data_IF_918640156927
#
_entry.id   IF_918640156927
#
_cell.length_a   1.000
_cell.length_b   1.000
_cell.length_c   1.000
_cell.angle_alpha   90.00
_cell.angle_beta   90.00
_cell.angle_gamma   90.00
#
_symmetry.space_group_name_H-M   'P 1'
#
loop_
_entity.id
_entity.type
_entity.pdbx_description
1 polymer ?
#
# COMPACT_ATOMS: atom_id res chain seq x y z
N UNK A 1 60.61 -21.14 33.73
CA UNK A 1 62.05 -20.16 33.57
C UNK A 1 61.41 -19.35 32.50
N UNK A 2 60.47 -18.42 32.88
CA UNK A 2 60.91 -17.07 33.22
C UNK A 2 61.80 -16.01 32.44
N UNK A 3 60.60 -15.40 31.33
CA UNK A 3 60.80 -13.90 32.32
C UNK A 3 60.18 -13.21 31.09
N UNK A 4 59.11 -12.19 32.17
CA UNK A 4 58.57 -11.02 31.53
C UNK A 4 59.75 -9.88 31.64
N UNK A 5 58.83 -8.57 30.84
CA UNK A 5 59.17 -7.21 31.07
C UNK A 5 58.65 -6.69 29.70
N UNK A 6 56.70 -6.02 29.98
CA UNK A 6 56.63 -4.97 30.37
C UNK A 6 56.91 -3.41 29.83
N UNK A 7 55.46 -2.89 29.31
CA UNK A 7 55.53 -1.61 29.16
C UNK A 7 56.40 -0.53 28.29
N UNK A 8 55.98 0.62 28.05
CA UNK A 8 55.15 1.62 28.24
C UNK A 8 54.80 2.51 26.86
N UNK A 9 53.48 3.29 27.19
CA UNK A 9 52.53 3.88 26.30
C UNK A 9 53.66 5.42 26.21
N UNK A 10 52.93 6.28 24.64
CA UNK A 10 53.34 7.59 24.77
C UNK A 10 51.91 8.01 24.21
N UNK A 11 51.30 8.97 24.87
CA UNK A 11 50.39 10.16 24.36
C UNK A 11 51.13 11.70 23.86
N UNK A 12 50.56 11.95 23.15
CA UNK A 12 50.55 13.58 23.43
C UNK A 12 50.35 14.07 21.51
N UNK A 13 49.77 15.03 20.69
CA UNK A 13 49.04 15.76 21.06
C UNK A 13 48.35 16.71 20.01
N UNK A 14 47.37 17.71 20.60
CA UNK A 14 46.91 18.62 20.11
C UNK A 14 47.38 19.74 18.94
N UNK A 15 46.66 19.93 17.83
CA UNK A 15 46.30 21.14 17.16
C UNK A 15 45.41 21.56 16.72
N UNK A 16 44.88 22.76 16.82
CA UNK A 16 43.91 23.37 16.74
C UNK A 16 44.12 24.54 15.96
N UNK A 17 43.73 25.35 14.95
CA UNK A 17 43.26 26.45 14.02
C UNK A 17 42.33 27.10 13.31
N UNK A 18 41.86 28.01 14.39
CA UNK A 18 40.89 28.96 14.00
C UNK A 18 40.92 29.80 12.76
N UNK A 19 39.42 30.11 11.82
CA UNK A 19 39.87 30.88 10.87
C UNK A 19 38.28 31.44 10.79
N UNK A 20 37.80 32.91 10.91
CA UNK A 20 36.77 33.69 11.42
C UNK A 20 36.49 34.59 10.64
N UNK A 21 35.89 35.32 9.75
CA UNK A 21 35.13 36.49 9.40
C UNK A 21 33.70 36.57 9.02
N UNK A 22 33.03 37.02 9.58
CA UNK A 22 32.32 38.10 9.45
C UNK A 22 32.01 39.08 8.02
N UNK A 23 30.76 39.04 7.58
CA UNK A 23 30.17 39.78 6.68
C UNK A 23 28.35 39.95 7.07
N UNK A 24 28.16 41.01 7.68
CA UNK A 24 26.74 41.29 7.94
C UNK A 24 26.46 42.41 6.89
N UNK A 25 24.65 42.09 6.51
CA UNK A 25 23.90 43.29 5.94
C UNK A 25 22.68 43.04 6.67
N UNK A 26 21.86 43.78 7.07
CA UNK A 26 20.69 43.78 7.83
C UNK A 26 19.61 44.82 6.66
N UNK A 27 18.43 45.08 6.97
CA UNK A 27 17.35 45.86 6.25
C UNK A 27 15.99 45.45 6.91
N UNK A 28 15.32 45.43 7.77
CA UNK A 28 14.49 46.51 8.08
C UNK A 28 12.60 45.68 7.70
N UNK A 29 12.10 45.65 8.73
CA UNK A 29 10.58 45.69 8.91
C UNK A 29 9.82 46.32 7.94
N UNK A 30 8.79 45.63 7.79
CA UNK A 30 7.66 45.98 8.45
C UNK A 30 6.33 45.31 8.41
N UNK A 31 5.24 44.69 9.39
CA UNK A 31 4.13 45.09 9.86
C UNK A 31 2.30 44.82 8.71
N UNK A 32 2.39 43.46 9.48
CA UNK A 32 0.92 42.90 8.73
C UNK A 32 0.06 42.00 9.91
N UNK A 33 -0.97 42.58 10.00
CA UNK A 33 -2.11 42.96 10.83
C UNK A 33 -2.90 41.73 11.03
N UNK A 34 -3.15 41.18 12.20
CA UNK A 34 -3.68 40.14 12.77
C UNK A 34 -5.17 40.78 12.40
N UNK A 35 -6.30 39.99 12.07
CA UNK A 35 -7.67 40.20 12.29
C UNK A 35 -8.45 38.63 12.84
N UNK A 36 -9.32 38.94 14.24
CA UNK A 36 -9.70 38.15 14.75
C UNK A 36 -11.26 38.53 13.99
N UNK A 37 -12.49 37.29 14.18
CA UNK A 37 -13.59 36.99 14.10
C UNK A 37 -14.25 36.46 12.91
N UNK A 38 -14.45 35.48 12.86
CA UNK A 38 -15.93 35.36 12.64
C UNK A 38 -16.91 33.55 12.10
N UNK A 39 -17.55 33.70 13.43
CA UNK A 39 -18.14 32.35 13.19
C UNK A 39 -19.23 32.67 12.15
N UNK A 40 -19.57 31.23 11.71
CA UNK A 40 -20.76 30.64 10.78
C UNK A 40 -20.58 29.51 9.86
N UNK A 41 -21.34 28.01 10.92
CA UNK A 41 -21.77 27.56 10.77
C UNK A 41 -22.68 26.90 8.84
N UNK A 42 -21.87 25.80 8.83
CA UNK A 42 -22.50 24.94 7.15
C UNK A 42 -22.61 23.90 7.96
N UNK A 43 -24.05 23.59 8.65
CA UNK A 43 -25.14 22.35 8.98
C UNK A 43 -25.42 22.38 7.68
N UNK A 44 -24.94 21.20 6.20
CA UNK A 44 -26.33 20.22 5.74
C UNK A 44 -25.02 19.89 4.43
N UNK A 45 -25.06 18.88 4.56
CA UNK A 45 -24.55 17.86 3.24
C UNK A 45 -25.35 16.59 4.46
N UNK A 46 -26.23 16.40 3.62
CA UNK A 46 -27.37 15.13 3.23
C UNK A 46 -26.73 14.82 2.46
N UNK A 47 -25.79 14.03 1.90
CA UNK A 47 -25.48 13.19 0.55
C UNK A 47 -26.25 12.14 1.08
N UNK A 48 -26.84 11.69 -0.30
CA UNK A 48 -28.03 10.51 -0.71
C UNK A 48 -27.26 9.56 -0.58
N UNK A 49 -27.24 8.72 0.52
CA UNK A 49 -26.82 7.46 0.44
C UNK A 49 -27.39 6.37 -0.66
N UNK A 50 -27.51 6.18 -1.89
CA UNK A 50 -27.96 5.45 -2.80
C UNK A 50 -27.18 4.84 -3.64
N UNK A 51 -26.80 3.45 -3.20
CA UNK A 51 -26.82 2.50 -4.73
C UNK A 51 -25.19 1.78 -4.94
N UNK A 52 -24.13 2.18 -3.64
CA UNK A 52 -22.90 1.35 -3.78
C UNK A 52 -22.33 0.92 -2.42
N UNK A 53 -23.00 -0.23 -2.04
CA UNK A 53 -22.41 -1.37 -0.96
C UNK A 53 -21.16 -1.65 -1.06
N UNK A 54 -19.98 -0.93 -0.94
CA UNK A 54 -18.79 -1.40 -1.40
C UNK A 54 -18.79 -2.25 0.10
N UNK A 55 -18.63 -3.92 -0.16
CA UNK A 55 -18.60 -4.58 1.24
C UNK A 55 -17.10 -4.60 1.95
N UNK A 56 -17.10 -3.70 2.87
CA UNK A 56 -15.76 -3.17 3.61
C UNK A 56 -14.97 -3.80 3.64
N UNK A 57 -13.80 -3.86 3.62
CA UNK A 57 -12.70 -4.96 3.78
C UNK A 57 -12.41 -5.28 5.12
N UNK A 58 -12.18 -6.55 5.39
CA UNK A 58 -11.88 -6.70 6.92
C UNK A 58 -10.23 -7.53 6.96
N UNK A 59 -9.72 -7.10 7.63
CA UNK A 59 -8.37 -8.04 8.60
C UNK A 59 -8.84 -8.43 9.54
N UNK A 60 -8.26 -10.19 9.77
CA UNK A 60 -8.86 -10.86 10.74
C UNK A 60 -7.58 -11.37 11.19
N UNK A 61 -7.55 -11.56 12.75
CA UNK A 61 -6.24 -12.50 13.36
C UNK A 61 -6.71 -14.20 13.07
N UNK A 62 -6.09 -15.03 12.58
CA UNK A 62 -6.20 -16.56 12.87
C UNK A 62 -5.43 -17.24 12.97
N UNK A 63 -5.38 -18.45 14.02
CA UNK A 63 -4.08 -19.34 14.21
C UNK A 63 -4.56 -19.72 15.83
N UNK A 64 -3.24 -20.28 16.10
CA UNK A 64 -3.71 -21.06 17.67
C UNK A 64 -2.24 -19.61 18.21
N UNK A 65 -2.82 -18.92 19.52
CA UNK A 65 -2.11 -18.42 20.47
C UNK A 65 -1.63 -19.16 21.31
N UNK A 66 -0.19 -19.03 22.26
CA UNK A 66 0.65 -19.39 23.05
C UNK A 66 -0.27 -19.78 24.23
N UNK A 67 -0.21 -20.92 24.74
CA UNK A 67 -0.94 -20.86 25.87
C UNK A 67 -1.10 -19.86 27.20
N UNK A 68 0.22 -19.29 27.27
CA UNK A 68 0.71 -18.46 28.59
C UNK A 68 0.31 -16.76 28.11
N UNK A 69 -0.43 -16.69 26.81
CA UNK A 69 -0.97 -15.52 26.42
C UNK A 69 -1.45 -14.55 27.12
N UNK A 70 -0.91 -12.93 27.00
CA UNK A 70 -1.71 -12.51 27.93
C UNK A 70 -3.02 -11.76 27.44
N UNK A 71 -3.89 -11.56 28.63
CA UNK A 71 -5.68 -11.88 28.57
C UNK A 71 -5.90 -10.62 27.35
N UNK A 72 -5.73 -9.46 27.33
CA UNK A 72 -5.46 -8.42 26.41
C UNK A 72 -5.25 -8.52 25.00
N UNK A 73 -4.56 -9.96 24.54
CA UNK A 73 -3.92 -9.80 23.43
C UNK A 73 -4.85 -11.29 22.93
N UNK A 74 -5.55 -12.00 23.89
CA UNK A 74 -7.05 -12.92 23.87
C UNK A 74 -7.97 -12.56 23.07
N UNK A 75 -8.49 -10.72 23.52
CA UNK A 75 -9.60 -10.13 23.28
C UNK A 75 -9.13 -9.56 22.24
N UNK A 76 -8.28 -8.81 21.76
CA UNK A 76 -7.71 -8.94 20.26
C UNK A 76 -7.83 -9.83 19.13
N UNK A 77 -8.08 -10.91 19.58
CA UNK A 77 -8.08 -12.58 18.45
C UNK A 77 -9.79 -12.64 18.15
N UNK A 78 -9.52 -12.65 17.02
CA UNK A 78 -10.89 -12.48 16.07
C UNK A 78 -11.94 -11.56 16.06
N UNK A 79 -11.13 -10.27 16.73
CA UNK A 79 -11.37 -9.36 15.90
C UNK A 79 -11.54 -8.97 14.66
N UNK A 80 -12.10 -8.26 13.77
CA UNK A 80 -12.25 -7.56 12.63
C UNK A 80 -11.69 -6.28 13.02
N UNK A 81 -10.78 -6.01 11.62
CA UNK A 81 -10.44 -4.60 11.66
C UNK A 81 -10.40 -4.03 10.58
N UNK A 82 -11.24 -2.96 10.33
CA UNK A 82 -11.73 -2.02 9.06
C UNK A 82 -10.59 -0.75 8.82
N UNK A 83 -10.55 -1.07 7.33
CA UNK A 83 -8.99 0.56 7.36
C UNK A 83 -9.85 1.95 7.14
N UNK A 84 -8.84 2.79 8.13
CA UNK A 84 -9.08 3.78 8.35
C UNK A 84 -8.55 4.58 7.02
N UNK A 85 -9.25 6.04 7.27
CA UNK A 85 -8.64 6.99 6.34
C UNK A 85 -7.59 7.52 6.53
N UNK A 86 -7.53 7.68 7.79
CA UNK A 86 -6.35 8.10 8.61
C UNK A 86 -4.84 6.98 8.54
N UNK A 87 -4.02 7.96 8.36
CA UNK A 87 -2.56 7.48 8.34
C UNK A 87 -1.90 7.22 9.52
N UNK A 88 -1.15 6.34 10.02
CA UNK A 88 0.01 6.32 11.33
C UNK A 88 1.45 5.91 10.77
N UNK A 89 1.95 6.40 11.18
CA UNK A 89 3.34 7.23 10.77
C UNK A 89 3.99 6.37 9.13
N UNK A 90 3.01 7.71 8.76
CA UNK A 90 2.92 7.55 6.98
C UNK A 90 2.24 6.38 6.34
N UNK A 91 1.36 5.21 6.82
CA UNK A 91 1.11 4.07 6.18
C UNK A 91 -0.50 3.77 7.10
N UNK A 92 -1.22 3.53 6.15
CA UNK A 92 -2.70 3.19 6.61
C UNK A 92 -2.93 2.51 8.22
N UNK A 93 -3.62 3.00 8.51
CA UNK A 93 -3.70 2.19 10.06
C UNK A 93 -5.52 1.60 9.91
N UNK A 94 -5.95 0.52 10.78
CA UNK A 94 -6.80 -0.43 10.83
C UNK A 94 -7.80 -0.86 12.05
N UNK A 95 -8.73 0.03 12.38
CA UNK A 95 -9.50 0.23 13.54
C UNK A 95 -10.44 -1.08 13.73
N UNK A 96 -10.47 -1.56 14.77
CA UNK A 96 -11.16 -2.60 15.25
C UNK A 96 -12.78 -2.34 15.14
N UNK A 97 -13.86 -3.58 15.03
CA UNK A 97 -15.07 -2.85 14.77
C UNK A 97 -15.36 -2.71 15.93
N UNK A 98 -15.28 -2.85 17.27
CA UNK A 98 -15.51 -2.02 18.11
C UNK A 98 -15.27 -1.31 18.84
N UNK A 99 -13.95 -0.38 18.06
CA UNK A 99 -13.48 0.65 18.35
C UNK A 99 -12.23 0.79 19.17
N UNK A 100 -11.97 -0.21 19.89
CA UNK A 100 -11.26 -0.05 21.14
C UNK A 100 -9.43 -0.58 20.55
N UNK A 101 -9.41 -1.01 19.40
CA UNK A 101 -8.17 -1.94 19.38
C UNK A 101 -7.91 -1.31 18.02
N UNK A 102 -6.48 -1.06 17.34
CA UNK A 102 -5.63 -0.79 16.51
C UNK A 102 -4.74 -1.72 15.73
N UNK A 103 -4.72 -1.96 14.34
CA UNK A 103 -3.64 -2.20 13.66
C UNK A 103 -2.54 -1.03 13.04
N UNK A 104 -1.64 -0.59 13.73
CA UNK A 104 -0.91 0.29 13.12
C UNK A 104 0.71 0.29 12.43
N UNK A 105 1.19 0.36 11.63
CA UNK A 105 3.21 0.96 11.73
C UNK A 105 3.74 1.56 12.77
N UNK A 106 4.44 1.17 13.18
CA UNK A 106 5.72 1.62 14.05
C UNK A 106 6.75 1.50 13.48
N UNK A 107 8.07 2.64 13.88
CA UNK A 107 9.01 2.78 13.31
C UNK A 107 9.65 2.86 14.74
N UNK A 108 10.87 2.01 15.40
CA UNK A 108 11.40 2.26 16.54
C UNK A 108 12.48 2.91 16.41
N UNK A 109 13.34 3.48 17.18
CA UNK A 109 14.58 4.45 17.82
C UNK A 109 15.53 4.31 17.11
N UNK A 110 15.89 3.05 16.80
CA UNK A 110 16.70 1.86 15.81
C UNK A 110 16.61 1.95 13.92
N UNK A 111 15.51 2.45 14.04
CA UNK A 111 15.07 2.02 12.55
C UNK A 111 13.95 1.20 12.20
N UNK A 112 14.19 0.31 13.31
CA UNK A 112 13.55 -1.41 13.24
C UNK A 112 11.46 -0.49 13.11
N UNK A 113 11.59 -1.77 11.60
CA UNK A 113 9.95 -1.23 11.48
C UNK A 113 8.89 -2.66 11.60
N UNK A 114 8.15 -1.94 12.51
CA UNK A 114 7.13 -3.25 12.90
C UNK A 114 5.21 -2.51 12.73
N UNK A 115 4.68 -3.88 12.82
CA UNK A 115 3.15 -3.74 12.68
C UNK A 115 2.56 -4.15 13.93
N UNK A 116 2.17 -3.28 14.70
CA UNK A 116 1.54 -3.36 16.00
C UNK A 116 -0.20 -3.27 16.01
N UNK A 117 -0.21 -4.21 16.64
CA UNK A 117 -1.93 -4.33 17.67
C UNK A 117 -1.94 -3.99 18.91
N UNK A 118 -2.68 -3.29 19.45
CA UNK A 118 -2.93 -2.40 20.75
C UNK A 118 -4.37 -1.29 20.86
N UNK A 119 -4.40 -0.67 21.99
CA UNK A 119 -4.89 0.15 22.44
C UNK A 119 -5.02 1.39 21.43
N UNK A 120 -6.41 1.88 21.05
CA UNK A 120 -6.38 3.17 20.04
C UNK A 120 -5.55 4.41 20.45
N UNK A 121 -5.33 4.28 21.92
CA UNK A 121 -5.06 5.34 22.33
C UNK A 121 -3.28 5.17 22.35
N UNK A 122 -3.00 4.29 21.87
CA UNK A 122 -1.29 3.73 21.63
C UNK A 122 -1.05 3.86 20.52
N UNK A 123 -1.98 4.24 19.18
CA UNK A 123 -1.99 4.26 18.06
C UNK A 123 -0.14 5.45 17.83
N UNK A 124 0.43 4.66 16.68
CA UNK A 124 1.51 5.09 16.57
C UNK A 124 3.02 5.14 17.67
N UNK A 125 2.92 4.18 18.28
CA UNK A 125 3.96 4.39 19.32
C UNK A 125 4.13 2.85 19.31
N UNK A 126 4.96 2.38 19.63
CA UNK A 126 6.05 0.99 19.62
C UNK A 126 5.55 0.62 21.14
N UNK A 127 3.71 0.44 21.28
CA UNK A 127 3.25 -0.34 22.43
C UNK A 127 2.31 -1.26 22.10
N UNK A 128 2.25 -2.27 22.10
CA UNK A 128 1.01 -3.36 21.71
C UNK A 128 1.07 -4.45 22.33
N UNK A 129 -0.46 -4.93 22.64
CA UNK A 129 -0.17 -6.60 22.91
C UNK A 129 0.63 -7.61 21.63
N UNK A 130 0.31 -7.73 20.16
CA UNK A 130 1.16 -8.53 19.28
C UNK A 130 1.41 -7.48 18.39
N UNK A 131 2.86 -7.91 17.84
CA UNK A 131 3.68 -7.66 17.07
C UNK A 131 4.68 -8.06 16.19
N UNK A 132 4.69 -7.83 14.80
CA UNK A 132 5.10 -8.11 14.08
C UNK A 132 6.62 -7.51 13.63
N UNK A 133 8.12 -7.67 13.99
CA UNK A 133 8.96 -6.86 13.54
C UNK A 133 9.87 -7.38 12.25
N UNK A 134 9.58 -6.54 11.06
CA UNK A 134 10.43 -6.93 9.83
C UNK A 134 11.36 -6.10 9.60
N UNK A 135 12.58 -7.48 9.49
CA UNK A 135 14.21 -6.68 9.27
C UNK A 135 13.95 -6.44 7.99
N UNK A 136 13.92 -5.13 7.03
CA UNK A 136 14.25 -4.49 6.14
C UNK A 136 13.11 -3.88 5.85
N UNK A 137 13.03 -3.24 4.52
CA UNK A 137 12.28 -2.48 3.90
C UNK A 137 10.86 -2.24 4.77
N UNK A 138 10.54 -3.30 5.07
CA UNK A 138 9.39 -3.46 5.53
C UNK A 138 7.46 -3.72 4.81
N UNK A 139 7.02 -4.52 4.78
CA UNK A 139 5.92 -4.57 3.64
C UNK A 139 5.30 -3.30 4.18
N UNK A 140 4.43 -2.83 3.43
CA UNK A 140 3.75 -1.79 3.15
C UNK A 140 2.09 -1.48 3.59
N UNK A 141 1.81 -2.84 3.58
CA UNK A 141 0.70 -3.48 3.74
C UNK A 141 0.38 -4.80 4.53
N UNK A 142 -0.32 -4.75 5.51
CA UNK A 142 -0.24 -6.11 6.55
C UNK A 142 -0.73 -7.12 6.04
N UNK A 143 -1.18 -7.46 5.07
CA UNK A 143 -1.52 -8.73 4.26
C UNK A 143 -0.78 -9.42 3.40
N UNK A 144 0.30 -8.68 3.62
CA UNK A 144 2.19 -8.99 2.79
C UNK A 144 2.81 -9.91 3.80
N UNK A 145 2.70 -9.66 5.24
CA UNK A 145 3.30 -10.18 6.17
C UNK A 145 3.26 -11.47 6.44
N UNK A 146 4.85 -12.19 6.03
CA UNK A 146 5.06 -13.72 6.05
C UNK A 146 6.00 -13.73 7.61
N UNK A 147 6.25 -12.85 7.91
CA UNK A 147 7.08 -12.80 9.20
C UNK A 147 6.38 -13.59 10.52
N UNK A 148 6.76 -13.93 11.58
CA UNK A 148 6.41 -14.39 12.58
C UNK A 148 5.67 -13.26 13.71
N UNK A 149 4.65 -13.69 14.02
CA UNK A 149 3.93 -12.50 14.94
C UNK A 149 4.69 -12.80 16.00
N UNK A 150 4.65 -12.00 16.97
CA UNK A 150 5.01 -12.14 18.30
C UNK A 150 3.92 -11.32 19.57
N UNK A 151 3.55 -12.26 20.38
CA UNK A 151 2.54 -11.94 21.52
C UNK A 151 3.12 -11.31 22.81
N UNK A 152 2.64 -10.51 23.25
CA UNK A 152 2.97 -10.60 24.83
C UNK A 152 2.14 -11.73 25.64
N UNK A 153 3.73 -12.21 26.63
CA UNK A 153 2.83 -13.25 27.25
C UNK A 153 1.81 -12.75 28.64
N UNK A 154 1.58 -13.53 29.84
CA UNK A 154 0.97 -13.43 31.09
C UNK A 154 1.94 -12.65 31.67
N UNK A 155 3.41 -13.14 31.82
CA UNK A 155 4.94 -12.44 32.36
C UNK A 155 5.10 -11.57 31.62
N UNK A 156 4.52 -10.97 30.82
CA UNK A 156 5.14 -9.48 30.03
C UNK A 156 6.24 -9.71 29.25
N UNK A 157 6.41 -10.97 28.88
CA UNK A 157 7.60 -11.18 27.90
C UNK A 157 6.86 -11.43 26.65
N UNK A 158 7.87 -11.09 25.62
CA UNK A 158 7.34 -11.53 24.32
C UNK A 158 7.60 -12.56 23.39
N UNK A 159 6.69 -13.20 23.46
CA UNK A 159 6.46 -15.34 22.69
C UNK A 159 6.37 -15.19 21.23
N UNK A 160 7.04 -16.01 20.56
CA UNK A 160 6.71 -16.19 19.26
C UNK A 160 5.54 -16.88 19.20
N UNK A 161 4.49 -16.46 17.88
CA UNK A 161 2.91 -17.05 17.88
C UNK A 161 3.02 -17.41 16.09
N UNK A 162 3.87 -18.45 15.89
CA UNK A 162 3.96 -19.09 14.64
C UNK A 162 2.84 -19.30 13.69
N UNK A 163 1.83 -19.86 14.58
CA UNK A 163 0.49 -20.08 13.72
C UNK A 163 -0.24 -19.06 13.56
N UNK A 164 0.11 -17.87 14.32
CA UNK A 164 -0.76 -16.39 13.74
C UNK A 164 -0.66 -16.16 12.32
N UNK A 165 -1.57 -15.50 12.31
CA UNK A 165 -1.53 -15.02 10.66
C UNK A 165 -3.10 -14.33 10.38
N UNK A 166 -2.86 -13.27 9.38
CA UNK A 166 -3.20 -12.04 9.25
C UNK A 166 -4.16 -12.60 8.35
N UNK A 167 -5.70 -12.68 8.22
CA UNK A 167 -6.41 -13.15 7.38
C UNK A 167 -7.16 -12.08 6.55
N UNK A 168 -7.15 -12.04 5.04
CA UNK A 168 -7.56 -10.81 4.88
C UNK A 168 -9.41 -11.24 4.09
N UNK A 169 -10.35 -11.28 5.10
CA UNK A 169 -11.66 -11.85 4.31
C UNK A 169 -12.08 -10.69 3.56
N UNK A 170 -11.93 -11.67 2.21
CA UNK A 170 -12.91 -11.74 0.88
C UNK A 170 -14.30 -11.97 1.45
N UNK A 171 -14.91 -11.27 1.44
CA UNK A 171 -16.85 -11.77 1.64
C UNK A 171 -16.96 -12.78 0.52
N UNK A 172 -16.46 -12.87 -0.46
CA UNK A 172 -16.81 -14.20 -1.48
C UNK A 172 -16.20 -15.70 -0.94
N UNK A 173 -15.41 -15.39 0.13
CA UNK A 173 -15.34 -16.91 0.56
C UNK A 173 -14.63 -17.16 2.09
N UNK A 174 -16.62 -16.61 2.79
CA UNK A 174 -16.55 -17.47 4.12
C UNK A 174 -17.28 -18.29 4.39
N UNK A 175 -16.22 -19.63 5.16
CA UNK A 175 -17.19 -20.83 4.99
C UNK A 175 -17.67 -20.62 6.20
N UNK A 176 -19.84 -20.30 5.83
CA UNK A 176 -20.37 -20.79 6.35
C UNK A 176 -20.77 -22.07 6.61
N UNK A 177 -20.53 -22.84 7.76
CA UNK A 177 -20.27 -24.50 7.62
C UNK A 177 -21.49 -24.58 8.86
N UNK A 178 -22.43 -23.95 8.36
CA UNK A 178 -23.97 -24.37 9.12
C UNK A 178 -24.88 -24.59 7.51
N UNK A 179 -24.40 -25.51 7.30
CA UNK A 179 -25.87 -25.96 6.29
C UNK A 179 -27.45 -26.60 6.97
N UNK A 180 -27.76 -25.16 7.13
CA UNK A 180 -29.10 -25.34 7.39
C UNK A 180 -30.12 -25.61 6.00
N UNK A 181 -30.73 -26.71 6.02
CA UNK A 181 -31.31 -27.41 4.45
C UNK A 181 -32.09 -25.81 4.42
N UNK A 182 -31.95 -24.92 3.90
CA UNK A 182 -33.59 -24.34 3.20
C UNK A 182 -33.42 -24.75 1.90
N UNK A 183 -34.74 -25.71 2.23
CA UNK A 183 -35.33 -25.57 0.63
C UNK A 183 -34.86 -26.46 -0.46
N UNK A 184 -35.06 -27.14 -0.43
CA UNK A 184 -34.61 -27.84 -2.47
C UNK A 184 -35.21 -26.94 -3.43
N UNK A 185 -34.90 -26.32 -3.81
CA UNK A 185 -34.70 -25.18 -5.51
C UNK A 185 -35.09 -25.89 -6.06
N UNK A 186 -36.27 -25.80 -7.17
CA UNK A 186 -36.25 -26.48 -8.18
C UNK A 186 -35.30 -26.51 -9.29
N UNK A 187 -35.33 -27.37 -10.05
CA UNK A 187 -34.38 -27.45 -10.79
C UNK A 187 -34.65 -25.88 -12.37
N UNK A 188 -36.05 -25.27 -12.71
CA UNK A 188 -36.32 -24.56 -12.92
C UNK A 188 -36.13 -23.20 -12.41
N UNK A 189 -36.06 -22.49 -11.24
CA UNK A 189 -35.36 -21.79 -10.36
C UNK A 189 -34.04 -21.29 -10.59
N UNK A 190 -32.86 -22.68 -10.60
CA UNK A 190 -31.51 -22.68 -10.73
C UNK A 190 -31.29 -21.84 -12.23
N UNK A 191 -31.87 -22.39 -12.91
CA UNK A 191 -32.01 -21.94 -14.24
C UNK A 191 -32.32 -20.81 -14.88
N UNK A 192 -33.57 -20.00 -14.47
CA UNK A 192 -33.78 -19.11 -14.20
C UNK A 192 -32.96 -17.65 -12.94
N UNK A 193 -32.02 -18.21 -12.08
CA UNK A 193 -31.22 -17.22 -11.00
C UNK A 193 -29.83 -17.38 -11.96
N UNK A 194 -29.20 -18.50 -12.83
CA UNK A 194 -28.06 -18.52 -13.42
C UNK A 194 -28.33 -17.88 -14.45
N UNK A 195 -29.40 -17.45 -15.49
CA UNK A 195 -29.56 -16.61 -16.62
C UNK A 195 -29.96 -15.05 -16.12
N UNK A 196 -29.32 -14.59 -14.61
CA UNK A 196 -30.03 -13.33 -13.96
C UNK A 196 -28.42 -12.87 -13.95
N UNK A 197 -27.73 -14.31 -13.51
CA UNK A 197 -26.31 -13.34 -13.09
C UNK A 197 -25.43 -13.31 -14.07
N UNK A 198 -26.03 -14.70 -14.94
CA UNK A 198 -24.77 -14.29 -16.43
C UNK A 198 -24.64 -12.87 -17.44
N UNK A 199 -25.87 -12.04 -17.02
CA UNK A 199 -25.72 -10.79 -17.55
C UNK A 199 -25.24 -9.87 -16.86
N UNK A 200 -25.11 -9.94 -15.60
CA UNK A 200 -24.26 -8.92 -14.26
C UNK A 200 -22.94 -8.93 -14.65
N UNK A 201 -21.95 -9.72 -15.59
CA UNK A 201 -20.42 -9.56 -15.58
C UNK A 201 -20.33 -8.07 -15.79
N UNK A 202 -20.40 -6.58 -15.63
CA UNK A 202 -19.86 -5.52 -15.71
C UNK A 202 -18.39 -5.94 -16.08
N UNK A 203 -18.19 -6.10 -17.50
CA UNK A 203 -16.42 -5.95 -18.08
C UNK A 203 -16.00 -4.64 -17.47
N UNK A 204 -16.50 -4.01 -16.77
CA UNK A 204 -16.43 -2.12 -16.04
C UNK A 204 -15.91 -2.49 -14.78
N UNK A 205 -16.13 -3.94 -14.26
CA UNK A 205 -15.28 -3.86 -12.28
C UNK A 205 -13.80 -3.57 -12.15
N UNK A 206 -13.41 -2.67 -11.73
CA UNK A 206 -11.92 -2.04 -11.28
C UNK A 206 -11.16 -3.04 -10.85
N UNK A 207 -11.89 -3.54 -10.07
CA UNK A 207 -11.14 -4.90 -8.93
C UNK A 207 -10.83 -6.07 -9.96
N UNK A 208 -11.57 -6.66 -10.59
CA UNK A 208 -10.93 -7.18 -12.04
C UNK A 208 -9.84 -6.84 -12.89
N UNK A 209 -10.32 -5.34 -13.20
CA UNK A 209 -9.16 -4.97 -13.55
C UNK A 209 -7.86 -4.72 -13.52
N UNK A 210 -7.72 -4.49 -12.13
CA UNK A 210 -6.41 -4.47 -11.50
C UNK A 210 -5.73 -6.09 -10.87
N UNK A 211 -6.48 -7.02 -10.66
CA UNK A 211 -6.02 -8.24 -10.65
C UNK A 211 -5.55 -8.44 -11.89
N UNK A 212 -6.10 -8.64 -12.83
CA UNK A 212 -5.73 -8.92 -14.33
C UNK A 212 -4.36 -8.17 -14.81
N UNK A 213 -4.41 -7.13 -14.64
CA UNK A 213 -3.23 -5.97 -14.37
C UNK A 213 -1.77 -6.52 -14.13
N UNK A 214 -2.18 -7.10 -12.89
CA UNK A 214 -1.25 -7.50 -11.89
C UNK A 214 -0.65 -8.85 -12.00
N UNK A 215 -1.49 -10.01 -12.79
CA UNK A 215 -0.92 -11.11 -12.70
C UNK A 215 -0.17 -11.07 -14.74
N UNK A 216 -0.64 -10.11 -15.50
CA UNK A 216 -0.04 -9.87 -16.57
C UNK A 216 1.68 -9.31 -16.37
N UNK A 217 1.71 -8.31 -15.36
CA UNK A 217 2.89 -7.57 -14.85
C UNK A 217 3.79 -8.81 -14.22
N UNK A 218 3.19 -9.74 -13.40
CA UNK A 218 4.19 -11.08 -12.52
C UNK A 218 4.53 -11.79 -13.56
N UNK A 219 3.22 -12.52 -14.73
CA UNK A 219 3.88 -12.39 -15.86
C UNK A 219 5.94 -12.38 -16.71
N UNK A 220 5.43 -10.91 -16.71
CA UNK A 220 6.04 -10.58 -17.49
C UNK A 220 7.32 -10.52 -17.18
N UNK A 221 7.51 -9.60 -15.11
CA UNK A 221 8.46 -10.26 -14.63
C UNK A 221 8.97 -11.94 -14.31
N UNK A 222 8.42 -12.82 -14.77
CA UNK A 222 8.91 -13.99 -14.74
C UNK A 222 9.26 -14.43 -16.25
N UNK A 223 9.00 -14.12 -17.03
CA UNK A 223 9.48 -14.30 -18.63
C UNK A 223 10.85 -13.20 -18.26
N UNK A 224 11.15 -12.38 -17.94
CA UNK A 224 11.96 -11.85 -18.36
C UNK A 224 12.95 -12.63 -16.98
N UNK A 225 13.05 -12.85 -15.81
CA UNK A 225 13.80 -13.70 -15.14
C UNK A 225 14.18 -14.83 -15.98
N UNK A 226 13.70 -15.57 -16.39
CA UNK A 226 13.77 -16.54 -17.46
C UNK A 226 14.78 -16.36 -18.63
N UNK A 227 14.87 -14.96 -19.44
CA UNK A 227 15.57 -15.31 -20.42
C UNK A 227 17.24 -14.65 -19.78
N UNK A 228 17.01 -13.60 -18.47
CA UNK A 228 17.96 -13.22 -17.86
C UNK A 228 19.26 -14.95 -17.56
N UNK A 229 18.32 -15.60 -17.13
CA UNK A 229 19.60 -16.99 -17.22
C UNK A 229 20.06 -17.37 -18.28
N UNK A 230 18.82 -17.18 -19.31
CA UNK A 230 19.61 -17.41 -20.63
C UNK A 230 20.65 -16.86 -21.14
N UNK A 231 20.55 -15.28 -21.38
CA UNK A 231 21.11 -14.46 -21.58
C UNK A 231 22.71 -14.86 -20.82
N UNK A 232 22.65 -14.57 -19.32
CA UNK A 232 23.81 -15.21 -18.53
C UNK A 232 24.88 -16.73 -18.50
N UNK A 233 23.94 -17.69 -19.49
CA UNK A 233 24.82 -18.43 -19.96
C UNK A 233 25.51 -18.40 -21.31
N UNK A 234 24.80 -17.31 -21.74
CA UNK A 234 25.62 -17.30 -23.32
C UNK A 234 26.49 -16.18 -23.06
N UNK A 235 26.49 -15.21 -21.99
CA UNK A 235 27.66 -14.49 -21.67
C UNK A 235 28.47 -15.13 -20.60
N UNK A 236 28.58 -16.04 -20.42
CA UNK A 236 29.64 -17.47 -20.14
C UNK A 236 30.28 -17.85 -21.08
N UNK A 237 29.61 -18.34 -21.80
CA UNK A 237 30.16 -18.67 -23.82
C UNK A 237 30.91 -17.82 -23.77
N UNK A 238 30.20 -16.85 -24.46
CA UNK A 238 31.19 -15.67 -24.95
C UNK A 238 32.25 -15.14 -24.34
N UNK A 239 32.35 -15.27 -23.15
CA UNK A 239 33.44 -15.08 -22.07
C UNK A 239 34.49 -15.65 -21.86
N UNK A 240 34.21 -17.12 -22.02
CA UNK A 240 35.18 -18.30 -21.72
C UNK A 240 36.67 -18.09 -22.54
N UNK A 241 36.83 -17.71 -23.73
CA UNK A 241 37.84 -17.62 -24.30
C UNK A 241 38.86 -16.04 -24.10
N UNK A 242 38.18 -15.27 -22.91
CA UNK A 242 38.75 -13.83 -22.19
C UNK A 242 39.52 -14.55 -20.86
N UNK A 243 38.32 -15.52 -20.31
CA UNK A 243 39.06 -15.74 -19.51
C UNK A 243 40.59 -16.87 -19.10
N UNK A 244 40.08 -17.75 -20.12
CA UNK A 244 41.78 -18.56 -20.18
C UNK A 244 42.75 -17.59 -20.91
N UNK A 245 42.54 -16.51 -21.56
CA UNK A 245 43.55 -15.65 -21.98
C UNK A 245 44.26 -15.09 -20.92
N UNK A 246 43.43 -14.64 -19.80
CA UNK A 246 43.45 -13.95 -18.63
C UNK A 246 44.36 -14.82 -17.69
N UNK A 247 44.14 -16.03 -17.60
CA UNK A 247 44.45 -17.17 -17.08
C UNK A 247 46.05 -17.23 -17.15
N UNK A 248 45.99 -17.21 -18.83
CA UNK A 248 47.41 -17.09 -19.46
C UNK A 248 48.29 -16.55 -18.94
N UNK A 249 47.77 -15.02 -18.26
CA UNK A 249 48.63 -13.75 -18.40
C UNK A 249 48.84 -13.05 -19.87
N UNK A 250 48.06 -13.20 -20.83
CA UNK A 250 47.65 -12.45 -22.03
C UNK A 250 46.98 -11.32 -22.06
N UNK A 251 46.39 -11.12 -20.93
CA UNK A 251 45.16 -9.89 -21.13
C UNK A 251 45.12 -9.68 -19.20
N UNK A 252 44.98 -8.36 -19.32
CA UNK A 252 45.02 -7.47 -17.49
C UNK A 252 43.44 -7.94 -17.35
N UNK A 253 43.30 -7.43 -16.02
CA UNK A 253 41.97 -7.10 -15.64
C UNK A 253 41.18 -6.21 -15.68
N UNK A 254 41.43 -5.35 -16.59
CA UNK A 254 40.76 -4.52 -17.29
C UNK A 254 39.78 -4.27 -18.03
N UNK A 255 40.94 -4.89 -19.21
CA UNK A 255 40.35 -5.51 -20.50
C UNK A 255 39.62 -6.85 -20.52
N UNK A 256 39.95 -7.77 -19.62
CA UNK A 256 38.88 -9.02 -18.95
C UNK A 256 37.18 -7.93 -18.63
N UNK A 257 37.41 -7.12 -17.74
CA UNK A 257 35.73 -6.22 -17.60
C UNK A 257 35.52 -5.53 -18.53
N UNK A 258 36.02 -5.37 -19.61
CA UNK A 258 35.80 -4.26 -20.93
C UNK A 258 35.19 -5.64 -21.79
N UNK A 259 35.92 -6.77 -22.16
CA UNK A 259 35.45 -7.77 -23.01
C UNK A 259 34.23 -8.53 -22.22
N UNK A 260 34.05 -8.36 -20.71
CA UNK A 260 32.40 -8.99 -20.04
C UNK A 260 31.31 -8.10 -20.46
N UNK A 261 31.65 -6.53 -20.40
CA UNK A 261 30.58 -5.79 -20.72
C UNK A 261 30.13 -5.71 -22.22
N UNK A 262 31.41 -5.98 -23.19
CA UNK A 262 30.67 -6.72 -24.34
C UNK A 262 30.25 -7.75 -24.35
N UNK A 263 30.26 -8.95 -23.93
CA UNK A 263 29.89 -10.13 -23.94
C UNK A 263 28.26 -10.32 -23.69
N UNK A 264 28.20 -9.26 -22.52
CA UNK A 264 26.76 -9.26 -21.92
C UNK A 264 25.91 -8.23 -23.03
N UNK A 265 26.67 -6.98 -23.81
CA UNK A 265 25.72 -6.81 -24.60
C UNK A 265 25.73 -6.98 -26.12
N UNK A 266 26.17 -8.21 -26.27
CA UNK A 266 26.37 -8.64 -27.42
C UNK A 266 25.04 -10.27 -26.75
N UNK A 267 24.82 -11.06 -26.19
CA UNK A 267 24.08 -11.55 -25.59
C UNK A 267 22.96 -11.30 -25.73
N UNK A 268 22.33 -9.93 -24.88
CA UNK A 268 21.47 -9.02 -24.92
C UNK A 268 20.67 -8.98 -26.22
N UNK A 269 21.51 -8.44 -27.15
CA UNK A 269 21.32 -8.32 -28.54
C UNK A 269 21.17 -9.67 -29.37
N UNK A 270 22.08 -10.55 -29.08
CA UNK A 270 21.04 -11.74 -29.40
C UNK A 270 19.79 -12.48 -28.64
N UNK A 271 19.29 -11.38 -27.99
CA UNK A 271 18.29 -12.52 -27.26
C UNK A 271 17.00 -11.51 -27.86
N UNK A 272 16.56 -11.36 -29.21
CA UNK A 272 15.36 -11.08 -29.71
C UNK A 272 14.31 -11.51 -29.11
N UNK A 273 13.61 -12.17 -28.17
CA UNK A 273 12.33 -12.75 -27.60
C UNK A 273 12.43 -11.52 -26.19
N UNK A 274 13.41 -11.37 -25.67
CA UNK A 274 12.73 -10.51 -25.01
C UNK A 274 12.82 -9.14 -24.91
N UNK A 275 13.64 -8.62 -26.11
CA UNK A 275 13.50 -7.20 -26.73
C UNK A 275 12.15 -6.89 -27.34
N UNK A 276 11.45 -8.38 -27.65
CA UNK A 276 10.08 -8.74 -28.43
C UNK A 276 8.88 -7.84 -26.92
N UNK A 277 9.02 -8.99 -26.16
CA UNK A 277 8.57 -8.92 -24.73
C UNK A 277 8.15 -7.31 -24.55
N UNK A 278 9.53 -6.57 -24.37
CA UNK A 278 9.59 -5.44 -23.66
C UNK A 278 8.89 -4.54 -24.59
N UNK A 279 9.23 -4.42 -26.07
CA UNK A 279 8.16 -3.83 -26.44
C UNK A 279 6.53 -4.20 -26.37
N UNK A 280 6.45 -5.21 -26.33
CA UNK A 280 5.09 -5.73 -26.16
C UNK A 280 4.31 -4.84 -25.11
N UNK A 281 4.98 -5.10 -23.87
CA UNK A 281 4.37 -4.57 -22.76
C UNK A 281 4.47 -3.07 -22.41
N UNK A 282 5.73 -1.99 -23.13
CA UNK A 282 5.68 -0.70 -23.54
C UNK A 282 4.36 -0.34 -24.02
N UNK A 283 4.16 -1.19 -25.23
CA UNK A 283 2.77 -1.17 -25.94
C UNK A 283 1.29 -1.53 -24.67
N UNK A 284 1.40 -1.98 -24.26
CA UNK A 284 0.47 -2.19 -23.28
C UNK A 284 0.08 -1.24 -22.23
N UNK A 285 1.61 -0.71 -21.77
CA UNK A 285 1.34 0.06 -20.49
C UNK A 285 0.83 1.29 -21.12
N UNK A 286 1.31 2.00 -22.21
CA UNK A 286 1.12 2.98 -23.02
C UNK A 286 -0.54 2.86 -23.67
N UNK A 287 -1.11 1.58 -23.49
CA UNK A 287 -2.59 1.74 -23.97
C UNK A 287 -3.14 1.82 -22.55
N UNK A 288 -2.59 1.30 -21.46
CA UNK A 288 -2.91 1.85 -19.86
C UNK A 288 -3.32 3.23 -19.58
N UNK A 289 -2.19 3.98 -19.82
CA UNK A 289 -2.33 4.85 -19.80
C UNK A 289 -3.06 6.19 -20.53
N UNK A 290 -3.74 5.63 -22.05
CA UNK A 290 -4.30 6.41 -22.84
C UNK A 290 -5.70 6.01 -22.42
N UNK A 291 -5.73 4.97 -21.73
CA UNK A 291 -7.47 4.66 -21.17
C UNK A 291 -7.54 5.53 -19.81
N UNK A 292 -6.74 5.43 -19.06
CA UNK A 292 -6.79 6.33 -17.85
C UNK A 292 -7.10 7.46 -17.96
N UNK A 293 -5.54 8.35 -19.07
CA UNK A 293 -6.14 10.12 -19.88
C UNK A 293 -8.01 10.16 -20.38
N UNK A 294 -8.34 8.90 -20.95
CA UNK A 294 -9.71 9.16 -21.35
C UNK A 294 -10.90 9.26 -20.76
N UNK A 295 -10.57 8.30 -19.66
CA UNK A 295 -11.46 8.34 -18.19
C UNK A 295 -11.83 9.35 -17.27
N UNK A 296 -10.30 9.79 -17.28
CA UNK A 296 -10.45 11.30 -16.54
C UNK A 296 -10.93 12.70 -17.78
N UNK A 297 -10.86 12.34 -19.07
CA UNK A 297 -11.65 13.62 -19.80
C UNK A 297 -13.45 13.04 -20.00
N UNK A 298 -13.48 12.11 -19.71
CA UNK A 298 -14.79 11.89 -19.30
C UNK A 298 -15.43 12.77 -18.08
N UNK A 299 -14.75 12.30 -17.04
CA UNK A 299 -15.37 12.54 -15.96
C UNK A 299 -14.97 14.37 -15.91
N UNK A 300 -14.31 15.33 -16.16
CA UNK A 300 -13.97 16.47 -16.53
C UNK A 300 -15.05 17.38 -18.01
N UNK A 301 -15.47 16.11 -18.64
CA UNK A 301 -16.79 16.35 -19.14
C UNK A 301 -17.86 16.45 -18.67
N UNK A 302 -18.05 15.65 -17.90
CA UNK A 302 -19.31 15.44 -17.19
C UNK A 302 -19.47 16.28 -15.80
N UNK A 303 -18.22 16.93 -15.10
CA UNK A 303 -18.39 17.73 -14.34
C UNK A 303 -18.73 19.39 -14.96
N UNK A 304 -18.54 19.39 -16.35
CA UNK A 304 -19.19 20.32 -17.30
C UNK A 304 -20.39 20.38 -17.13
N UNK A 305 -20.81 19.25 -17.93
CA UNK A 305 -22.07 19.06 -17.70
C UNK A 305 -23.03 20.03 -16.78
N UNK A 306 -23.05 19.30 -15.61
CA UNK A 306 -23.41 19.64 -13.86
C UNK A 306 -23.41 20.50 -14.11
N UNK A 307 -22.20 21.88 -14.05
CA UNK A 307 -22.33 23.01 -14.23
C UNK A 307 -22.84 23.47 -14.99
N UNK A 308 -23.01 23.20 -16.06
CA UNK A 308 -23.99 23.97 -16.71
C UNK A 308 -25.24 23.92 -17.06
N UNK A 309 -25.89 22.61 -16.41
CA UNK A 309 -26.80 22.38 -16.23
C UNK A 309 -27.48 23.31 -15.06
N UNK A 310 -26.70 23.09 -13.91
CA UNK A 310 -27.00 24.21 -12.73
C UNK A 310 -27.10 25.81 -13.23
N UNK A 311 -26.56 25.95 -14.06
CA UNK A 311 -26.49 27.11 -14.52
C UNK A 311 -27.91 27.73 -15.16
N UNK A 312 -27.96 26.75 -15.84
CA UNK A 312 -29.49 26.75 -17.06
C UNK A 312 -30.38 26.96 -15.90
N UNK A 313 -30.49 25.57 -14.34
CA UNK A 313 -31.71 25.77 -13.57
C UNK A 313 -31.93 26.94 -12.71
N UNK A 314 -30.52 27.39 -12.80
CA UNK A 314 -30.72 28.58 -12.02
C UNK A 314 -31.42 30.00 -12.90
N UNK A 315 -31.02 29.72 -13.86
CA UNK A 315 -31.34 31.14 -15.19
C UNK A 315 -33.06 30.73 -15.28
N UNK A 316 -33.69 29.31 -15.26
CA UNK A 316 -34.92 28.95 -15.52
C UNK A 316 -35.87 29.45 -14.73
N UNK A 317 -35.31 29.36 -12.88
CA UNK A 317 -36.07 29.75 -11.45
C UNK A 317 -36.40 30.80 -11.85
N UNK A 318 -35.02 31.80 -12.14
CA UNK A 318 -35.38 33.18 -12.30
C UNK A 318 -36.24 34.11 -13.28
N UNK A 319 -36.71 33.27 -14.18
CA UNK A 319 -37.76 33.31 -15.39
C UNK A 319 -39.04 33.07 -14.41
N UNK A 320 -39.24 31.92 -14.29
CA UNK A 320 -40.36 31.54 -13.60
C UNK A 320 -40.82 31.79 -12.22
N UNK A 321 -41.94 32.55 -12.35
CA UNK A 321 -42.23 33.54 -10.89
C UNK A 321 -42.73 32.24 -9.66
N UNK A 322 -42.02 32.63 -8.62
CA UNK A 322 -42.59 32.21 -7.82
C UNK A 322 -44.39 31.65 -7.65
N UNK A 323 -45.14 30.57 -7.91
CA UNK A 323 -46.43 30.64 -7.89
C UNK A 323 -46.27 31.10 -6.50
N UNK A 324 -47.06 31.94 -6.33
CA UNK A 324 -47.90 32.09 -4.81
C UNK A 324 -48.69 31.32 -4.25
N UNK A 325 -48.09 30.48 -3.56
CA UNK A 325 -49.24 29.51 -2.82
C UNK A 325 -50.24 29.87 -2.49
N UNK A 326 -51.30 29.15 -2.18
CA UNK A 326 -52.76 29.59 -1.86
C UNK A 326 -52.40 30.03 -0.19
N UNK A 327 -52.72 31.72 -0.05
CA UNK A 327 -52.68 32.46 0.86
C UNK A 327 -54.27 32.15 0.91
N UNK A 328 -54.45 31.45 2.04
CA UNK A 328 -55.69 31.32 2.44
C UNK A 328 -55.97 30.48 4.35
N UNK A 329 -55.46 30.62 4.79
CA UNK A 329 -56.37 29.71 6.30
C UNK A 329 -56.95 31.51 7.34
N UNK A 330 -57.89 31.36 7.31
CA UNK A 330 -58.87 32.74 7.88
C UNK A 330 -58.46 31.87 9.31
N UNK A 331 -58.35 33.20 10.52
CA UNK A 331 -58.62 33.10 11.79
C UNK A 331 -60.12 32.61 11.91
N UNK A 332 -60.64 31.73 12.50
CA UNK A 332 -61.80 31.77 13.40
C UNK A 332 -61.38 31.77 14.62
N UNK A 333 -62.72 32.40 15.02
CA UNK A 333 -62.59 33.34 17.15
C UNK A 333 -62.59 31.83 17.94
#
# INVERSE_FOLDING_TARGET
LSHQHERATSRRGRRATHGRSSGAFGREDPTIADPRDSHNSCHSCCASEAGSRRMAEFLAFAGELPADVHPHVRESFGLKFKKRAEHCNGRPAYVSTDGKQMLWHAIATDGANAWIVGKVSDAGKWAGGIAVVERGSGSSVPEHITSVWQVWSSTMTIVMAPALRLLHSNPATAPDDAVTVTRVRTREERDLEGRRHAIDINLFDPKRRRTVACAVETRVAKARSACTESIDKRVIELLQPAVEQFVKGEIDSAELAQRKEAARREAEAEHAPLSQLDKCFEKYTAAIAARVQAEDAVLQATETEDTALAELDAAVRALLPAEAGPSGVVKGE
#
